data_IF_291658842370
#
_entry.id   IF_291658842370
#
_cell.length_a   1.000
_cell.length_b   1.000
_cell.length_c   1.000
_cell.angle_alpha   90.00
_cell.angle_beta   90.00
_cell.angle_gamma   90.00
#
_symmetry.space_group_name_H-M   'P 1'
#
loop_
_entity.id
_entity.type
_entity.pdbx_description
1 polymer ?
#
# COMPACT_ATOMS: atom_id res chain seq x y z
N UNK A 1 10.67 -9.44 -2.87
CA UNK A 1 9.53 -9.46 -1.83
C UNK A 1 8.17 -9.05 -2.39
N UNK A 2 7.70 -10.17 -1.92
CA UNK A 2 6.01 -10.67 -1.95
C UNK A 2 4.59 -9.31 -1.05
N UNK A 3 4.10 -8.85 -1.64
CA UNK A 3 3.09 -7.83 -1.56
C UNK A 3 1.83 -8.45 -1.17
N UNK A 4 1.27 -8.90 0.04
CA UNK A 4 0.18 -8.89 0.42
C UNK A 4 -0.91 -8.10 0.66
N UNK A 5 -1.95 -8.00 0.62
CA UNK A 5 -3.65 -7.01 0.88
C UNK A 5 -4.29 -7.55 1.39
N UNK A 6 -4.34 -7.08 2.28
CA UNK A 6 -5.55 -7.58 3.65
C UNK A 6 -7.11 -7.22 2.91
N UNK A 7 -8.04 -7.98 3.14
CA UNK A 7 -9.08 -7.61 2.67
C UNK A 7 -10.01 -5.98 2.98
N UNK A 8 -9.73 -5.84 3.75
CA UNK A 8 -9.93 -3.99 4.26
C UNK A 8 -9.28 -3.49 3.65
N UNK A 9 -7.87 -4.01 2.39
CA UNK A 9 -7.52 -2.66 1.89
C UNK A 9 -7.68 -2.57 0.67
N UNK A 10 -8.28 -3.72 -0.02
CA UNK A 10 -9.04 -4.11 -1.02
C UNK A 10 -10.60 -3.81 -0.84
N UNK A 11 -10.97 -4.02 -0.09
CA UNK A 11 -12.23 -2.98 0.34
C UNK A 11 -12.46 -1.37 0.15
N UNK A 12 -11.61 -0.64 0.58
CA UNK A 12 -11.10 0.09 0.40
C UNK A 12 -10.37 0.99 -1.00
N UNK A 13 -9.39 -0.21 -1.28
CA UNK A 13 -9.47 0.13 -2.89
C UNK A 13 -10.64 0.04 -4.06
N UNK A 14 -11.18 -0.59 -3.61
CA UNK A 14 -12.91 -0.75 -4.56
C UNK A 14 -13.38 0.19 -4.31
N UNK A 15 -13.97 0.57 -3.07
CA UNK A 15 -14.63 1.49 -2.44
C UNK A 15 -14.32 2.94 -3.41
N UNK A 16 -13.07 3.24 -3.96
CA UNK A 16 -12.57 4.28 -4.55
C UNK A 16 -13.64 4.71 -5.58
N UNK A 17 -14.54 5.99 -5.45
CA UNK A 17 -15.14 6.52 -6.68
C UNK A 17 -14.84 7.93 -6.16
N UNK A 18 -14.85 8.61 -7.92
CA UNK A 18 -14.84 10.36 -8.21
C UNK A 18 -15.87 10.48 -8.61
N UNK A 19 -16.26 11.65 -8.08
CA UNK A 19 -17.81 12.63 -9.10
C UNK A 19 -17.13 13.02 -9.98
N UNK A 20 -15.97 13.40 -10.65
CA UNK A 20 -14.97 14.38 -11.59
C UNK A 20 -15.02 13.32 -13.05
N UNK A 21 -14.44 11.81 -12.64
CA UNK A 21 -14.02 11.08 -13.32
C UNK A 21 -14.99 10.05 -13.92
N UNK A 22 -14.68 9.39 -14.91
CA UNK A 22 -15.44 8.46 -15.65
C UNK A 22 -15.07 6.66 -14.65
N UNK A 23 -15.80 5.70 -14.62
CA UNK A 23 -15.47 4.53 -14.55
C UNK A 23 -13.96 4.05 -14.91
N UNK A 24 -13.84 4.60 -16.17
CA UNK A 24 -12.94 4.26 -17.56
C UNK A 24 -11.49 4.80 -16.35
N UNK A 25 -11.40 5.98 -16.21
CA UNK A 25 -10.67 7.07 -16.02
C UNK A 25 -10.42 6.27 -14.34
N UNK A 26 -11.00 6.54 -13.59
CA UNK A 26 -11.02 5.90 -11.98
C UNK A 26 -10.57 4.56 -12.34
N UNK A 27 -10.74 3.25 -12.92
CA UNK A 27 -9.88 2.28 -12.88
C UNK A 27 -8.30 2.42 -13.35
N UNK A 28 -8.05 3.25 -14.31
CA UNK A 28 -6.73 3.70 -14.60
C UNK A 28 -5.92 4.51 -13.35
N UNK A 29 -6.90 5.64 -13.05
CA UNK A 29 -6.20 5.85 -11.47
C UNK A 29 -5.90 4.82 -10.28
N UNK A 30 -6.78 3.70 -9.94
CA UNK A 30 -6.74 2.73 -9.33
C UNK A 30 -5.13 1.99 -9.62
N UNK A 31 -5.06 1.81 -10.32
CA UNK A 31 -3.82 0.87 -11.30
C UNK A 31 -2.94 1.62 -10.84
N UNK A 32 -2.83 2.84 -11.15
CA UNK A 32 -1.42 4.03 -10.79
C UNK A 32 -1.25 3.92 -9.65
N UNK A 33 -2.28 4.12 -8.91
CA UNK A 33 -2.36 4.30 -7.22
C UNK A 33 -2.03 2.69 -6.40
N UNK A 34 -2.11 1.89 -7.01
CA UNK A 34 -1.47 0.34 -6.92
C UNK A 34 0.23 0.52 -7.06
N UNK A 35 0.66 0.84 -8.54
CA UNK A 35 1.55 0.90 -8.93
C UNK A 35 2.50 1.60 -7.83
N UNK A 36 1.98 3.17 -7.55
CA UNK A 36 2.88 3.85 -6.77
C UNK A 36 2.79 3.37 -5.18
N UNK A 37 1.99 3.07 -4.96
CA UNK A 37 1.64 2.23 -3.27
C UNK A 37 3.09 1.37 -3.61
N UNK A 38 3.42 -0.01 -3.95
CA UNK A 38 4.57 -0.60 -4.94
C UNK A 38 5.46 -0.17 -4.83
N UNK A 39 5.80 0.71 -5.50
CA UNK A 39 7.19 1.42 -5.98
C UNK A 39 7.43 2.10 -4.25
N UNK A 40 6.59 2.53 -3.71
CA UNK A 40 7.03 3.83 -2.59
C UNK A 40 7.27 2.75 -1.15
N UNK A 41 6.71 1.70 -0.83
CA UNK A 41 6.93 1.07 0.00
C UNK A 41 8.36 -0.10 -0.34
N UNK A 42 8.00 -0.25 -1.75
CA UNK A 42 9.77 -0.76 -1.96
C UNK A 42 11.11 -0.20 -1.70
N UNK A 43 11.16 1.41 -2.00
CA UNK A 43 11.70 2.02 -1.57
C UNK A 43 12.20 2.10 -0.18
N UNK A 44 11.06 2.23 0.08
CA UNK A 44 10.98 2.54 2.27
C UNK A 44 11.70 1.47 2.80
N UNK A 45 11.23 -0.04 2.07
CA UNK A 45 11.29 -1.31 2.59
C UNK A 45 12.64 -1.70 2.57
N UNK A 46 13.29 -1.20 1.67
CA UNK A 46 14.95 -1.32 1.56
C UNK A 46 15.63 -0.48 2.31
N UNK A 47 14.94 0.81 3.18
CA UNK A 47 15.88 1.60 3.92
C UNK A 47 15.27 1.27 4.78
N UNK A 48 14.44 0.39 5.36
CA UNK A 48 14.10 0.50 7.41
C UNK A 48 14.95 -0.79 7.94
N UNK A 49 15.99 -0.09 8.48
CA UNK A 49 16.51 -1.06 9.46
C UNK A 49 15.54 -1.93 10.03
N UNK A 50 15.02 -3.42 9.30
CA UNK A 50 14.33 -4.79 9.61
C UNK A 50 15.10 -4.97 11.30
N UNK A 51 16.08 -4.98 11.88
CA UNK A 51 16.86 -5.61 12.84
C UNK A 51 17.04 -4.89 14.10
N UNK A 52 15.74 -4.65 14.22
CA UNK A 52 14.84 -4.61 16.25
C UNK A 52 13.95 -6.19 16.10
N UNK A 53 14.62 -6.87 16.10
CA UNK A 53 13.41 -7.87 16.92
C UNK A 53 12.30 -7.95 17.52
N UNK A 54 11.48 -8.08 17.73
CA UNK A 54 9.92 -7.74 18.31
C UNK A 54 9.77 -6.06 17.53
N UNK A 55 9.92 -5.09 16.66
CA UNK A 55 9.23 -3.96 16.32
C UNK A 55 7.62 -4.48 15.02
N UNK A 56 7.14 -4.98 15.97
CA UNK A 56 5.48 -5.37 15.52
C UNK A 56 4.92 -3.83 15.19
N UNK A 57 5.84 -2.98 14.48
CA UNK A 57 5.05 -1.73 14.44
C UNK A 57 4.38 -1.50 12.84
N UNK A 58 3.08 -0.90 12.70
CA UNK A 58 2.54 -0.59 11.37
C UNK A 58 3.29 0.53 10.76
N UNK A 59 3.73 0.58 9.94
CA UNK A 59 3.98 2.25 8.85
C UNK A 59 2.56 2.83 8.32
N UNK A 60 3.45 4.15 8.18
CA UNK A 60 2.11 4.89 7.26
C UNK A 60 3.20 5.75 6.00
N UNK A 61 2.33 5.31 5.21
CA UNK A 61 2.53 6.29 3.79
C UNK A 61 1.27 6.95 3.14
N UNK A 62 2.13 8.64 2.78
CA UNK A 62 0.85 9.02 1.58
C UNK A 62 1.31 8.70 0.47
N UNK A 63 -0.07 8.73 -0.24
CA UNK A 63 0.27 8.71 -1.54
C UNK A 63 -1.01 9.46 -2.17
N UNK A 64 -1.02 10.68 -3.11
CA UNK A 64 -1.82 11.30 -3.29
C UNK A 64 -2.61 12.47 -1.86
N UNK A 65 -4.18 11.39 -2.08
CA UNK A 65 -5.10 11.73 -0.62
C UNK A 65 -5.37 10.64 -0.01
N UNK A 66 -4.55 9.53 0.38
CA UNK A 66 -4.63 8.49 0.87
C UNK A 66 -3.81 8.19 1.60
N UNK A 67 -3.87 7.82 3.02
CA UNK A 67 -3.06 7.06 3.96
C UNK A 67 -3.19 5.62 3.62
N UNK A 68 -1.80 4.82 3.55
CA UNK A 68 -1.74 3.67 3.31
C UNK A 68 -0.68 3.10 4.72
N UNK A 69 -1.59 1.89 4.83
CA UNK A 69 -0.61 1.21 6.29
C UNK A 69 -0.56 -0.19 5.86
N UNK A 70 1.18 -0.40 6.36
CA UNK A 70 1.70 -1.82 6.41
C UNK A 70 2.62 -2.26 7.01
N UNK A 71 2.73 -3.06 7.04
CA UNK A 71 3.74 -4.29 8.01
C UNK A 71 4.82 -5.06 7.22
N UNK A 72 5.97 -5.75 7.84
CA UNK A 72 6.52 -6.35 7.57
C UNK A 72 6.15 -7.53 8.41
N UNK A 73 6.03 -8.48 7.62
CA UNK A 73 6.23 -10.40 8.34
C UNK A 73 7.64 -10.69 8.46
N UNK A 74 7.46 -11.69 9.58
CA UNK A 74 9.20 -12.21 9.43
C UNK A 74 9.80 -12.84 8.36
N UNK A 75 9.03 -13.26 7.43
CA UNK A 75 9.46 -13.82 6.53
C UNK A 75 10.19 -12.69 5.56
N UNK A 76 9.82 -11.23 5.32
CA UNK A 76 9.65 -9.94 5.10
C UNK A 76 8.80 -9.97 3.85
N UNK A 77 7.96 -10.69 3.86
CA UNK A 77 6.47 -10.47 2.98
C UNK A 77 6.15 -9.39 3.60
N UNK A 78 5.14 -8.43 3.08
CA UNK A 78 4.65 -7.32 3.22
C UNK A 78 3.46 -7.03 2.91
N UNK A 79 2.67 -6.61 3.87
CA UNK A 79 1.15 -6.82 4.38
C UNK A 79 1.01 -5.31 4.34
N UNK A 80 -0.45 -4.86 3.14
CA UNK A 80 -1.12 -4.00 3.49
C UNK A 80 -2.50 -3.80 3.74
#
# INVERSE_FOLDING_TARGET
MNLEWTEQALEGLNNIRSRHFTSIETKEYKKRLLKNIKEKVSLLGTSIPVGKEGWEGSYKIIIDKFVVYYSFSEDRELVI
#
